data_IF_559752163684
#
_entry.id   IF_559752163684
#
_cell.length_a   1.000
_cell.length_b   1.000
_cell.length_c   1.000
_cell.angle_alpha   90.00
_cell.angle_beta   90.00
_cell.angle_gamma   90.00
#
_symmetry.space_group_name_H-M   'P 1'
#
loop_
_entity.id
_entity.type
_entity.pdbx_description
1 polymer ?
#
# COMPACT_ATOMS: atom_id res chain seq x y z
N UNK A 1 3.47 -7.50 22.80
CA UNK A 1 3.41 -6.26 21.86
C UNK A 1 3.03 -6.79 20.60
N UNK A 2 2.38 -5.78 19.97
CA UNK A 2 2.14 -5.91 18.31
C UNK A 2 3.16 -5.62 17.30
N UNK A 3 3.21 -6.38 16.28
CA UNK A 3 4.25 -6.25 15.55
C UNK A 3 3.60 -5.39 14.54
N UNK A 4 4.52 -4.26 14.11
CA UNK A 4 4.31 -2.84 13.08
C UNK A 4 4.84 -3.01 11.85
N UNK A 5 5.87 -4.49 11.36
CA UNK A 5 6.81 -3.98 10.18
C UNK A 5 8.24 -4.11 10.56
N UNK A 6 8.84 -2.99 11.51
CA UNK A 6 9.72 -1.87 11.82
C UNK A 6 10.62 -3.19 12.58
N UNK A 7 9.79 -3.87 13.91
CA UNK A 7 10.79 -3.70 14.72
C UNK A 7 10.43 -5.19 14.63
N UNK A 8 11.86 -6.03 14.09
CA UNK A 8 11.97 -7.42 14.07
C UNK A 8 12.00 -8.02 15.68
N UNK A 9 10.46 -9.21 15.56
CA UNK A 9 10.65 -10.03 16.94
C UNK A 9 10.78 -10.97 16.33
N UNK A 10 12.01 -12.18 16.78
CA UNK A 10 12.11 -13.35 16.66
C UNK A 10 11.33 -14.54 17.59
N UNK A 11 11.08 -15.44 16.91
CA UNK A 11 10.33 -16.74 17.82
C UNK A 11 8.57 -16.38 17.27
N UNK A 12 8.35 -16.06 16.21
CA UNK A 12 7.38 -16.35 15.45
C UNK A 12 7.47 -16.38 13.71
N UNK A 13 7.17 -17.63 13.28
CA UNK A 13 7.38 -18.33 12.35
C UNK A 13 7.61 -17.60 10.78
N UNK A 14 6.38 -17.09 10.81
CA UNK A 14 6.39 -16.06 9.91
C UNK A 14 7.27 -15.23 9.48
N UNK A 15 7.57 -14.69 10.55
CA UNK A 15 8.96 -13.31 10.31
C UNK A 15 10.26 -13.87 10.16
N UNK A 16 10.45 -14.82 11.21
CA UNK A 16 11.72 -16.07 11.24
C UNK A 16 12.32 -16.39 10.03
N UNK A 17 11.41 -16.36 8.93
CA UNK A 17 12.07 -16.66 7.75
C UNK A 17 12.06 -15.62 6.61
N UNK A 18 11.83 -14.38 7.02
CA UNK A 18 11.67 -13.54 6.19
C UNK A 18 13.07 -12.70 5.89
N UNK A 19 13.27 -12.58 3.99
CA UNK A 19 14.83 -11.18 4.21
C UNK A 19 15.15 -10.69 5.16
N UNK A 20 14.26 -9.84 5.92
CA UNK A 20 14.56 -8.70 6.91
C UNK A 20 15.15 -9.62 8.42
N UNK A 21 14.70 -10.48 8.48
CA UNK A 21 15.23 -11.69 9.66
C UNK A 21 17.24 -12.06 9.55
N UNK A 22 17.10 -12.33 8.54
CA UNK A 22 18.23 -12.95 8.48
C UNK A 22 19.26 -11.60 8.06
N UNK A 23 18.85 -10.38 7.58
CA UNK A 23 19.51 -9.37 7.50
C UNK A 23 19.99 -8.83 8.75
N UNK A 24 19.03 -8.58 9.88
CA UNK A 24 19.43 -8.43 11.68
C UNK A 24 20.40 -9.46 12.23
N UNK A 25 20.44 -10.60 11.42
CA UNK A 25 21.10 -11.56 12.31
C UNK A 25 22.69 -11.16 11.47
N UNK A 26 22.61 -11.42 10.50
CA UNK A 26 24.22 -10.91 9.83
C UNK A 26 24.89 -10.13 10.16
N UNK A 27 24.00 -8.91 10.70
CA UNK A 27 24.85 -7.93 11.10
C UNK A 27 25.29 -7.96 12.50
N UNK A 28 24.15 -8.87 13.37
CA UNK A 28 25.07 -9.02 14.84
C UNK A 28 26.25 -10.48 14.59
N UNK A 29 26.12 -10.96 13.79
CA UNK A 29 26.94 -12.22 13.84
C UNK A 29 28.28 -11.23 13.34
N UNK A 30 28.34 -10.58 12.11
CA UNK A 30 29.57 -9.91 11.77
C UNK A 30 30.18 -8.98 12.83
N UNK A 31 29.50 -8.77 13.94
CA UNK A 31 30.26 -7.61 15.01
C UNK A 31 30.97 -9.02 16.05
N UNK A 32 31.04 -9.91 16.18
CA UNK A 32 31.54 -10.96 17.30
C UNK A 32 32.95 -11.35 17.44
N UNK A 33 33.45 -10.74 16.37
CA UNK A 33 34.85 -11.04 16.18
C UNK A 33 35.40 -9.43 17.25
N UNK A 34 34.15 -8.11 17.19
CA UNK A 34 35.38 -7.17 17.46
C UNK A 34 34.73 -6.79 18.66
N UNK A 35 34.37 -7.62 19.43
CA UNK A 35 33.54 -6.98 20.74
C UNK A 35 33.98 -8.32 21.81
N UNK A 36 35.11 -9.01 21.84
CA UNK A 36 35.60 -10.21 22.57
C UNK A 36 35.70 -9.76 23.68
N UNK A 37 35.62 -10.47 24.57
CA UNK A 37 35.53 -9.61 25.94
C UNK A 37 35.45 -7.98 26.63
N UNK A 38 35.02 -7.20 25.43
CA UNK A 38 34.99 -6.28 25.45
C UNK A 38 33.14 -6.11 26.34
N UNK A 39 33.45 -4.33 26.57
CA UNK A 39 32.27 -3.76 27.39
C UNK A 39 31.55 -3.16 26.24
N UNK A 40 30.08 -3.92 25.77
CA UNK A 40 29.18 -3.21 24.73
C UNK A 40 28.11 -2.41 25.44
N UNK A 41 27.50 -1.82 24.16
CA UNK A 41 26.24 -1.22 24.49
C UNK A 41 25.29 -1.52 23.15
N UNK A 42 24.21 -1.99 22.99
CA UNK A 42 23.40 -2.26 21.94
C UNK A 42 22.35 -1.02 21.80
N UNK A 43 22.13 -0.02 21.23
CA UNK A 43 21.64 1.01 21.36
C UNK A 43 20.35 0.57 20.14
N UNK A 44 19.19 1.13 21.15
CA UNK A 44 17.77 0.63 20.35
C UNK A 44 17.65 -1.01 19.86
N UNK A 45 18.07 -1.36 21.29
CA UNK A 45 18.51 -3.11 21.20
C UNK A 45 17.29 -4.01 20.71
N UNK A 46 15.75 -3.17 20.94
CA UNK A 46 14.84 -4.21 20.59
C UNK A 46 14.47 -4.99 21.11
N UNK A 47 13.62 -6.13 20.76
CA UNK A 47 13.45 -7.31 21.93
C UNK A 47 14.61 -7.58 22.36
N UNK A 48 15.83 -7.51 22.37
CA UNK A 48 17.34 -7.99 22.74
C UNK A 48 17.91 -9.12 22.36
N UNK A 49 17.29 -9.62 21.16
CA UNK A 49 18.19 -10.84 20.68
C UNK A 49 19.38 -10.55 20.24
N UNK A 50 19.72 -9.65 19.72
CA UNK A 50 21.18 -9.46 19.54
C UNK A 50 22.12 -8.71 20.61
N UNK A 51 21.75 -8.31 21.72
CA UNK A 51 22.03 -8.18 22.53
C UNK A 51 22.42 -9.36 23.38
N UNK A 52 21.39 -10.35 23.29
CA UNK A 52 21.26 -12.09 23.96
C UNK A 52 22.44 -12.82 22.84
N UNK A 53 22.62 -12.66 21.66
CA UNK A 53 23.40 -13.31 21.09
C UNK A 53 24.59 -12.66 21.50
N UNK A 54 25.02 -11.16 21.57
CA UNK A 54 26.65 -10.78 21.17
C UNK A 54 27.36 -11.12 22.91
N UNK A 55 26.03 -11.26 23.79
CA UNK A 55 26.68 -11.75 25.09
C UNK A 55 27.37 -12.91 25.42
N UNK A 56 27.04 -13.91 24.03
CA UNK A 56 27.94 -15.43 24.06
C UNK A 56 29.94 -14.75 23.86
N UNK A 57 29.95 -13.65 23.17
CA UNK A 57 31.28 -13.34 22.93
C UNK A 57 31.84 -12.21 23.45
N UNK A 58 30.92 -11.28 23.83
CA UNK A 58 31.21 -10.19 24.93
C UNK A 58 31.57 -10.67 26.50
N UNK A 59 32.71 -9.61 27.07
CA UNK A 59 32.60 -9.63 28.40
C UNK A 59 31.50 -8.80 29.03
N UNK A 60 31.28 -7.85 28.74
CA UNK A 60 29.62 -7.04 29.48
C UNK A 60 29.14 -6.93 27.96
N UNK A 61 27.63 -6.65 27.74
CA UNK A 61 26.64 -6.42 27.33
C UNK A 61 25.44 -5.15 27.72
N UNK A 62 25.21 -4.27 27.31
CA UNK A 62 23.97 -3.31 27.84
C UNK A 62 23.21 -3.51 27.11
N UNK A 63 22.01 -3.51 26.87
CA UNK A 63 21.00 -3.31 25.97
C UNK A 63 19.80 -2.11 26.12
N UNK A 64 19.63 -1.20 25.17
CA UNK A 64 19.09 -0.15 25.36
C UNK A 64 17.78 0.33 24.35
N UNK A 65 16.72 0.40 25.27
CA UNK A 65 15.17 0.72 23.65
C UNK A 65 14.68 1.73 24.34
N UNK A 66 14.29 2.77 23.97
CA UNK A 66 13.39 4.13 24.70
C UNK A 66 11.68 3.00 24.78
N UNK A 67 11.45 2.18 24.17
CA UNK A 67 10.10 1.15 24.48
C UNK A 67 10.67 0.68 25.95
N UNK A 68 9.72 0.71 27.23
CA UNK A 68 9.49 0.32 28.30
C UNK A 68 9.16 -1.14 28.50
N UNK A 69 7.90 -1.07 27.50
CA UNK A 69 7.38 -3.08 26.99
C UNK A 69 8.10 -4.04 26.60
N UNK A 70 9.29 -3.09 25.34
CA UNK A 70 10.22 -4.38 25.04
C UNK A 70 11.29 -4.54 25.76
N UNK A 71 11.62 -3.70 26.77
CA UNK A 71 12.94 -3.80 27.58
C UNK A 71 12.55 -4.65 29.02
N UNK A 72 11.29 -4.59 29.43
CA UNK A 72 10.46 -5.60 30.08
C UNK A 72 10.24 -6.89 29.60
N UNK A 73 10.00 -7.05 28.30
CA UNK A 73 10.10 -8.40 27.43
C UNK A 73 11.31 -8.92 27.16
N UNK A 74 12.56 -7.85 26.77
CA UNK A 74 13.69 -8.79 26.85
C UNK A 74 14.43 -9.22 28.17
N UNK A 75 14.17 -8.25 29.32
CA UNK A 75 14.96 -9.19 30.80
C UNK A 75 13.78 -10.15 31.01
N UNK A 76 13.01 -10.43 30.83
CA UNK A 76 12.04 -11.78 30.97
C UNK A 76 12.54 -12.64 30.46
N UNK A 77 13.08 -12.60 29.01
CA UNK A 77 13.40 -14.12 27.24
C UNK A 77 14.88 -14.21 27.47
N UNK A 78 15.66 -13.14 28.32
CA UNK A 78 17.29 -13.54 27.77
C UNK A 78 17.89 -13.36 29.26
N UNK A 79 18.17 -14.04 29.94
CA UNK A 79 18.34 -13.93 31.08
C UNK A 79 20.33 -14.78 31.10
N UNK A 80 21.22 -13.98 31.28
CA UNK A 80 22.54 -14.33 31.24
C UNK A 80 23.43 -12.93 32.26
N UNK A 81 24.20 -13.54 32.97
CA UNK A 81 25.39 -13.26 34.45
C UNK A 81 25.61 -11.50 33.46
N UNK A 82 26.40 -11.70 32.20
CA UNK A 82 26.88 -10.18 31.42
C UNK A 82 26.02 -9.56 30.99
N UNK A 83 24.31 -9.53 30.63
CA UNK A 83 23.89 -8.76 29.87
C UNK A 83 22.66 -8.42 31.15
N UNK A 84 22.76 -6.88 30.43
CA UNK A 84 21.33 -5.88 31.10
C UNK A 84 20.61 -5.34 30.46
N UNK A 85 19.29 -5.19 30.64
CA UNK A 85 18.63 -4.03 29.91
C UNK A 85 17.98 -3.19 30.66
N UNK A 86 18.40 -2.08 29.67
CA UNK A 86 17.26 -0.63 30.48
C UNK A 86 16.73 0.45 29.23
N UNK A 87 15.88 1.18 30.16
CA UNK A 87 15.15 2.04 28.90
C UNK A 87 15.75 3.02 29.31
N UNK A 88 16.06 3.63 28.16
CA UNK A 88 17.03 4.90 27.65
C UNK A 88 16.89 5.73 25.88
N UNK A 89 16.97 6.94 25.88
CA UNK A 89 17.11 7.49 24.83
C UNK A 89 18.56 7.71 23.97
N UNK A 90 18.79 7.29 22.72
CA UNK A 90 19.55 8.08 22.10
C UNK A 90 20.10 8.73 22.45
N UNK A 91 19.60 10.25 22.71
CA UNK A 91 20.27 11.31 22.68
C UNK A 91 20.70 11.79 24.13
N UNK A 92 20.87 10.76 24.81
CA UNK A 92 21.20 10.66 26.37
C UNK A 92 20.97 9.53 27.01
N UNK A 93 22.07 8.62 27.38
CA UNK A 93 22.35 7.03 27.83
C UNK A 93 23.18 7.79 28.98
N UNK A 94 22.51 7.00 29.89
CA UNK A 94 22.74 6.84 31.62
C UNK A 94 24.17 6.08 31.95
N UNK A 95 25.47 6.56 30.86
CA UNK A 95 26.27 5.61 31.24
C UNK A 95 27.79 6.65 31.17
N UNK A 96 28.86 6.64 32.11
CA UNK A 96 29.83 7.44 32.37
C UNK A 96 30.88 7.81 30.81
N UNK A 97 31.55 8.49 30.88
CA UNK A 97 31.77 8.86 29.58
C UNK A 97 33.17 7.59 29.93
N UNK A 98 33.86 7.85 28.60
CA UNK A 98 35.07 6.51 28.30
C UNK A 98 34.73 5.41 28.79
N UNK A 99 33.63 4.90 29.25
CA UNK A 99 33.66 3.62 29.72
C UNK A 99 33.42 2.53 29.09
N UNK A 100 32.81 2.59 27.48
CA UNK A 100 32.30 1.23 26.39
C UNK A 100 33.27 1.06 25.39
N UNK A 101 33.50 0.09 25.52
CA UNK A 101 34.59 -0.48 24.19
C UNK A 101 34.31 -0.38 23.04
N UNK A 102 32.66 -0.98 22.88
CA UNK A 102 31.63 -1.05 21.18
C UNK A 102 30.85 -0.26 21.34
N UNK A 103 30.71 0.35 20.94
CA UNK A 103 28.51 0.88 20.48
C UNK A 103 28.45 0.26 19.34
N UNK A 104 27.14 -0.58 19.61
CA UNK A 104 26.49 -1.13 18.41
C UNK A 104 24.93 -0.54 18.56
N UNK A 105 24.51 -0.11 17.43
CA UNK A 105 23.09 0.11 17.01
C UNK A 105 22.91 -0.16 15.51
N UNK A 106 21.81 -1.23 15.22
CA UNK A 106 21.57 -1.11 13.75
C UNK A 106 20.18 -0.50 13.66
N UNK A 107 19.72 -0.22 12.31
CA UNK A 107 18.46 0.41 11.73
C UNK A 107 17.52 1.64 13.06
N UNK A 108 18.51 2.54 13.40
CA UNK A 108 18.14 3.06 14.45
C UNK A 108 17.71 4.59 13.59
N UNK A 109 18.80 5.19 13.48
CA UNK A 109 19.39 7.02 13.14
C UNK A 109 17.93 6.91 12.16
N UNK A 110 17.71 6.33 11.65
CA UNK A 110 16.87 7.28 10.27
C UNK A 110 15.23 7.38 11.05
N UNK A 111 15.52 6.95 12.23
CA UNK A 111 14.02 6.90 13.17
C UNK A 111 13.74 8.17 13.80
N UNK A 112 14.86 9.03 13.71
CA UNK A 112 14.91 9.92 14.16
C UNK A 112 15.80 11.21 13.69
N UNK A 113 14.94 12.54 13.74
CA UNK A 113 14.85 13.83 13.29
C UNK A 113 17.11 14.36 12.99
N UNK A 114 16.95 15.11 12.23
CA UNK A 114 18.79 15.67 12.26
C UNK A 114 19.12 15.46 13.35
N UNK A 115 18.26 16.71 14.55
CA UNK A 115 18.87 17.25 15.26
C UNK A 115 19.14 16.27 16.62
N UNK A 116 18.47 15.08 16.51
CA UNK A 116 18.48 13.71 17.54
C UNK A 116 19.54 12.57 16.93
N UNK A 117 19.89 12.74 15.80
CA UNK A 117 20.98 12.53 15.14
C UNK A 117 22.32 12.81 15.59
N UNK A 118 22.38 13.81 15.45
CA UNK A 118 23.46 15.03 16.19
C UNK A 118 23.64 14.76 17.43
N UNK A 119 22.84 14.89 18.58
CA UNK A 119 22.54 14.37 19.59
C UNK A 119 23.20 12.71 20.40
N UNK A 120 22.45 11.66 19.26
CA UNK A 120 22.95 10.52 19.37
C UNK A 120 24.60 9.95 19.14
N UNK A 121 24.87 10.50 18.07
CA UNK A 121 25.94 10.74 17.84
C UNK A 121 27.46 11.06 18.59
N UNK A 122 26.87 12.48 19.28
CA UNK A 122 27.99 12.77 20.52
C UNK A 122 27.72 12.46 21.45
N UNK A 123 26.50 11.50 22.04
CA UNK A 123 26.71 11.04 23.05
C UNK A 123 27.05 9.82 23.09
N UNK A 124 27.08 8.99 21.88
CA UNK A 124 27.80 7.85 21.38
C UNK A 124 29.46 8.18 21.67
N UNK A 125 30.28 8.94 21.40
CA UNK A 125 30.99 9.62 21.38
C UNK A 125 31.58 10.03 22.80
N UNK A 126 31.04 10.40 23.65
CA UNK A 126 30.55 10.49 25.08
C UNK A 126 30.81 9.22 26.06
N UNK A 127 30.56 8.43 25.27
CA UNK A 127 30.29 7.12 26.38
C UNK A 127 31.50 6.50 25.94
N UNK A 128 32.00 6.30 24.57
CA UNK A 128 32.92 5.41 24.31
C UNK A 128 34.65 5.66 24.95
N UNK A 129 35.45 4.93 24.74
CA UNK A 129 36.54 5.13 25.05
C UNK A 129 37.51 5.16 24.22
N UNK A 130 38.84 6.26 23.90
CA UNK A 130 39.54 6.67 23.57
C UNK A 130 39.59 5.63 22.09
N UNK A 131 40.03 4.83 22.64
CA UNK A 131 40.22 3.23 21.36
C UNK A 131 38.71 2.66 21.19
N UNK A 132 37.47 2.99 21.40
CA UNK A 132 36.89 2.53 21.56
C UNK A 132 35.92 2.65 19.72
N UNK A 133 35.06 2.03 19.14
CA UNK A 133 34.62 2.14 18.64
C UNK A 133 32.67 2.05 17.95
N UNK A 134 32.45 2.66 17.33
CA UNK A 134 31.09 2.95 16.90
C UNK A 134 30.85 1.83 15.83
N UNK A 135 29.60 0.52 15.59
CA UNK A 135 29.30 0.14 15.07
C UNK A 135 27.85 0.30 14.49
N UNK A 136 27.26 0.78 13.72
CA UNK A 136 25.95 1.21 13.26
C UNK A 136 25.57 0.62 11.78
N UNK A 137 24.11 0.52 11.61
CA UNK A 137 23.77 0.50 10.19
C UNK A 137 22.34 1.29 10.13
N UNK A 138 22.84 1.34 8.70
CA UNK A 138 21.12 2.25 8.16
C UNK A 138 20.87 2.03 6.84
N UNK A 139 19.39 1.96 6.44
CA UNK A 139 18.89 1.77 5.24
C UNK A 139 19.19 3.18 3.91
N UNK A 140 20.41 2.64 2.93
CA UNK A 140 20.45 3.25 1.59
C UNK A 140 19.26 4.03 0.92
N UNK A 141 19.03 4.94 1.69
CA UNK A 141 17.89 5.94 1.09
C UNK A 141 18.29 5.76 -0.62
N UNK A 142 18.84 5.65 -1.32
CA UNK A 142 18.68 6.01 -2.71
C UNK A 142 17.88 4.34 -3.11
N UNK A 143 18.39 3.32 -2.58
CA UNK A 143 17.66 2.27 -2.55
C UNK A 143 17.12 1.49 -1.94
N UNK A 144 16.40 2.06 -0.70
CA UNK A 144 15.55 1.78 -0.12
C UNK A 144 14.30 2.47 0.02
N UNK A 145 14.36 3.47 -0.22
CA UNK A 145 13.00 4.61 -0.01
C UNK A 145 12.99 5.48 -1.64
N UNK A 146 13.93 5.65 -1.95
CA UNK A 146 13.57 6.23 -3.38
C UNK A 146 13.10 4.87 -4.44
N UNK A 147 13.88 3.77 -4.51
CA UNK A 147 13.09 3.07 -5.55
C UNK A 147 12.20 2.75 -4.94
N UNK A 148 11.21 2.39 -4.08
CA UNK A 148 10.20 2.18 -3.36
C UNK A 148 9.23 2.80 -3.88
N UNK A 149 9.54 4.24 -3.46
CA UNK A 149 8.30 5.66 -3.56
C UNK A 149 8.32 5.40 -5.40
N UNK A 150 9.65 5.40 -5.93
CA UNK A 150 9.39 5.87 -7.63
C UNK A 150 8.69 4.34 -8.07
N UNK A 151 8.77 3.15 -7.37
CA UNK A 151 7.98 1.86 -8.06
C UNK A 151 6.83 1.66 -7.44
N UNK A 152 6.29 1.91 -6.29
CA UNK A 152 4.92 1.59 -5.70
C UNK A 152 4.08 2.77 -4.92
N UNK A 153 5.44 4.36 -4.97
CA UNK A 153 4.54 5.38 -4.11
C UNK A 153 4.78 5.45 -2.74
N UNK A 154 5.30 4.00 -2.06
CA UNK A 154 5.70 3.70 -1.06
C UNK A 154 6.26 4.84 0.02
N UNK A 155 5.94 5.22 0.96
CA UNK A 155 6.88 5.60 2.30
C UNK A 155 7.10 5.18 4.01
N UNK A 156 7.62 5.18 4.07
CA UNK A 156 8.10 4.30 5.45
C UNK A 156 7.62 5.98 6.36
N UNK A 157 6.62 5.90 7.21
CA UNK A 157 6.36 6.76 8.17
C UNK A 157 6.94 6.31 9.51
N UNK A 158 7.81 5.59 9.86
CA UNK A 158 8.95 5.84 10.58
C UNK A 158 10.04 5.94 10.22
N UNK A 159 10.39 6.56 9.30
CA UNK A 159 12.06 6.64 8.38
C UNK A 159 11.58 8.31 8.61
N UNK A 160 12.14 8.83 9.66
CA UNK A 160 12.15 10.33 9.70
C UNK A 160 13.28 10.86 8.96
N UNK A 161 14.32 10.79 8.65
CA UNK A 161 15.58 11.46 8.09
C UNK A 161 15.94 9.84 8.25
N UNK A 162 16.21 9.98 6.66
CA UNK A 162 17.79 8.92 6.03
C UNK A 162 18.46 9.35 5.33
N UNK A 163 19.70 9.22 5.11
CA UNK A 163 20.70 9.84 4.30
C UNK A 163 21.16 9.08 2.98
N UNK A 164 21.36 10.11 1.86
CA UNK A 164 22.55 9.15 1.14
C UNK A 164 23.83 8.85 1.44
N UNK A 165 24.68 8.12 0.46
CA UNK A 165 25.94 7.48 1.26
C UNK A 165 26.74 8.56 1.62
N UNK A 166 26.87 9.62 0.59
CA UNK A 166 27.69 10.69 0.99
C UNK A 166 27.26 11.46 1.84
N UNK A 167 26.24 11.78 2.43
CA UNK A 167 25.49 12.89 3.00
C UNK A 167 26.08 11.92 4.53
N UNK A 168 25.81 10.89 4.55
CA UNK A 168 26.23 10.25 5.88
C UNK A 168 27.73 9.92 5.98
N UNK A 169 28.51 9.67 5.04
CA UNK A 169 29.92 9.63 5.42
C UNK A 169 30.50 11.28 5.59
N UNK A 170 29.57 11.97 5.31
CA UNK A 170 30.09 13.58 5.82
C UNK A 170 29.77 13.54 7.46
N UNK A 171 28.76 13.43 7.46
CA UNK A 171 27.85 13.61 8.96
C UNK A 171 28.44 13.14 9.81
N UNK A 172 29.30 11.88 9.69
CA UNK A 172 29.60 10.46 10.89
C UNK A 172 31.43 11.30 10.84
N UNK A 173 31.96 11.72 9.12
CA UNK A 173 33.42 12.49 9.61
C UNK A 173 33.63 13.47 10.40
N UNK A 174 32.22 14.36 10.52
CA UNK A 174 32.36 15.34 11.64
C UNK A 174 32.93 15.22 13.06
N UNK A 175 32.14 13.61 13.86
CA UNK A 175 32.57 12.92 14.52
C UNK A 175 34.00 12.29 14.89
N UNK A 176 34.37 11.59 13.96
CA UNK A 176 35.03 10.65 13.70
C UNK A 176 36.04 10.33 12.54
N UNK A 177 37.40 10.06 13.50
CA UNK A 177 38.57 10.44 12.28
C UNK A 177 38.42 9.37 11.06
N UNK A 178 38.30 8.04 11.78
CA UNK A 178 37.77 7.11 10.59
C UNK A 178 36.23 6.40 10.45
N UNK A 179 36.13 6.13 9.10
CA UNK A 179 34.98 6.28 9.25
C UNK A 179 34.83 5.09 7.26
N UNK A 180 34.43 3.77 8.18
CA UNK A 180 34.68 2.38 7.21
C UNK A 180 33.13 1.86 6.93
N UNK A 181 32.74 2.13 5.72
CA UNK A 181 31.62 1.55 5.20
C UNK A 181 31.62 -0.06 4.59
N UNK A 182 30.78 -0.78 5.11
CA UNK A 182 30.53 -2.05 4.29
C UNK A 182 28.98 -2.20 3.82
N UNK A 183 28.59 -2.90 3.40
CA UNK A 183 27.26 -2.90 2.35
C UNK A 183 26.66 -4.26 2.48
N UNK A 184 25.39 -4.09 2.72
CA UNK A 184 24.96 -5.63 2.90
C UNK A 184 23.65 -5.22 1.90
N UNK A 185 23.04 -6.49 1.15
CA UNK A 185 22.04 -6.60 -0.17
C UNK A 185 21.90 -8.15 0.17
N UNK A 186 20.90 -7.89 -0.68
CA UNK A 186 20.16 -9.23 -1.12
C UNK A 186 20.58 -10.03 -2.92
N UNK A 187 21.36 -11.27 -2.46
CA UNK A 187 21.75 -11.67 -4.27
C UNK A 187 20.96 -12.99 -3.99
N UNK A 188 20.54 -13.56 -5.27
CA UNK A 188 20.30 -14.95 -5.45
C UNK A 188 21.66 -15.75 -5.78
N UNK A 189 21.57 -16.67 -4.55
CA UNK A 189 22.78 -17.90 -5.19
C UNK A 189 22.41 -19.13 -5.77
N UNK A 190 23.41 -19.60 -6.43
CA UNK A 190 22.85 -20.77 -7.22
C UNK A 190 23.72 -22.14 -6.60
N UNK A 191 23.68 -22.65 -5.63
CA UNK A 191 24.20 -23.76 -5.01
C UNK A 191 24.24 -24.81 -6.17
N UNK A 192 25.81 -25.46 -6.61
CA UNK A 192 26.11 -26.78 -6.89
C UNK A 192 26.93 -27.35 -6.09
N UNK A 193 26.17 -28.91 -5.71
CA UNK A 193 26.91 -29.24 -4.43
C UNK A 193 26.26 -31.17 -4.79
N UNK A 194 28.09 -32.15 -4.64
CA UNK A 194 27.81 -33.16 -4.93
C UNK A 194 27.54 -33.65 -3.16
N UNK A 195 27.03 -35.22 -3.64
CA UNK A 195 26.33 -35.31 -2.02
C UNK A 195 27.50 -35.71 -0.61
N UNK A 196 28.95 -35.67 -1.63
CA UNK A 196 30.09 -36.23 -0.83
C UNK A 196 31.11 -34.66 -0.56
N UNK A 197 30.64 -33.64 -1.16
CA UNK A 197 31.25 -32.21 -0.85
C UNK A 197 31.66 -31.82 0.19
N UNK A 198 33.02 -31.88 0.58
CA UNK A 198 33.56 -31.29 2.01
C UNK A 198 33.96 -29.66 1.70
N UNK A 199 33.89 -29.28 0.61
CA UNK A 199 34.40 -27.82 0.47
C UNK A 199 33.44 -27.29 -0.88
N UNK A 200 32.95 -25.89 -0.84
CA UNK A 200 32.60 -25.30 -2.08
C UNK A 200 33.22 -23.92 -2.50
N UNK A 201 33.37 -23.77 -3.81
CA UNK A 201 33.88 -22.57 -4.57
C UNK A 201 32.92 -21.71 -4.59
N UNK A 202 33.05 -20.08 -4.19
CA UNK A 202 32.50 -19.07 -4.50
C UNK A 202 33.12 -19.14 -5.96
N UNK A 203 31.77 -18.81 -6.88
CA UNK A 203 32.04 -17.93 -8.11
C UNK A 203 31.42 -17.11 -8.51
N UNK A 204 31.96 -15.76 -8.47
CA UNK A 204 31.49 -14.53 -8.67
C UNK A 204 31.55 -14.08 -10.39
N UNK A 205 30.51 -14.59 -10.85
CA UNK A 205 30.64 -13.82 -12.67
C UNK A 205 30.49 -12.43 -12.67
N UNK A 206 29.74 -11.48 -11.83
CA UNK A 206 29.72 -10.26 -12.14
C UNK A 206 30.29 -9.49 -10.54
N UNK A 207 30.93 -8.96 -11.16
CA UNK A 207 31.04 -7.98 -9.22
C UNK A 207 30.17 -6.81 -10.02
N UNK A 208 29.23 -6.94 -8.77
CA UNK A 208 27.82 -6.29 -8.28
C UNK A 208 28.52 -4.86 -7.75
N UNK A 209 27.88 -4.01 -8.17
CA UNK A 209 28.63 -2.57 -7.61
C UNK A 209 27.68 -2.49 -6.36
N UNK A 210 28.19 -1.98 -5.43
CA UNK A 210 27.68 -1.42 -3.86
C UNK A 210 26.52 -0.38 -4.38
N UNK A 211 25.95 -0.15 -5.12
CA UNK A 211 25.09 1.05 -5.83
C UNK A 211 23.72 0.48 -5.43
N UNK A 212 23.16 -1.25 -5.09
CA UNK A 212 22.66 -1.53 -5.27
C UNK A 212 22.29 -2.02 -3.70
N UNK A 213 23.21 -1.68 -2.78
CA UNK A 213 23.03 -1.90 -1.69
C UNK A 213 22.07 -1.56 -0.92
N UNK A 214 21.24 -2.51 -0.17
CA UNK A 214 19.93 -1.69 0.57
C UNK A 214 20.23 -1.30 2.06
N UNK A 215 21.67 -1.62 2.15
CA UNK A 215 21.64 -1.50 4.03
C UNK A 215 23.51 -0.86 3.92
N UNK A 216 23.45 -0.18 4.71
CA UNK A 216 24.90 0.98 4.65
C UNK A 216 25.62 0.24 6.44
N UNK A 217 26.35 -0.41 6.47
CA UNK A 217 27.20 -0.60 7.76
C UNK A 217 28.20 -0.15 7.95
N UNK A 218 28.41 0.78 9.04
CA UNK A 218 29.71 1.90 9.03
C UNK A 218 30.27 1.59 10.50
N UNK A 219 31.68 1.15 10.37
CA UNK A 219 32.62 1.20 11.37
C UNK A 219 33.12 2.46 11.74
N UNK A 220 32.59 3.43 12.66
CA UNK A 220 33.58 4.79 13.28
C UNK A 220 34.36 4.33 14.26
N UNK A 221 35.64 5.58 14.22
CA UNK A 221 36.58 4.95 15.31
C UNK A 221 37.47 6.80 15.23
N UNK A 222 38.20 7.29 16.58
CA UNK A 222 39.10 8.40 16.57
C UNK A 222 40.40 7.79 16.07
N UNK A 223 40.44 6.60 16.25
CA UNK A 223 42.20 5.68 15.72
C UNK A 223 41.62 4.89 14.57
N UNK A 224 43.11 4.84 13.85
CA UNK A 224 43.17 3.65 12.80
C UNK A 224 43.16 2.59 13.34
N UNK A 225 42.03 1.70 12.81
CA UNK A 225 41.84 0.40 13.62
C UNK A 225 41.91 -0.77 11.75
N UNK A 226 42.43 -1.37 11.64
CA UNK A 226 42.01 -2.15 10.93
C UNK A 226 40.89 -3.73 10.92
N UNK A 227 39.76 -2.55 11.14
CA UNK A 227 38.55 -3.42 11.35
C UNK A 227 37.91 -3.18 10.13
N UNK A 228 37.96 -4.64 9.73
CA UNK A 228 36.44 -4.95 8.77
C UNK A 228 35.49 -5.44 9.32
N UNK A 229 34.19 -5.37 8.63
CA UNK A 229 33.54 -6.66 8.64
C UNK A 229 34.07 -7.61 8.03
N UNK A 230 33.90 -8.80 7.96
CA UNK A 230 34.52 -9.95 7.48
C UNK A 230 33.06 -10.08 6.14
N UNK A 231 33.20 -10.44 4.62
CA UNK A 231 32.59 -10.74 4.07
C UNK A 231 32.04 -12.22 4.55
N UNK A 232 30.95 -12.20 4.46
CA UNK A 232 29.80 -13.37 5.10
C UNK A 232 28.71 -12.83 3.91
N UNK A 233 28.28 -14.64 3.69
CA UNK A 233 26.90 -14.76 2.98
C UNK A 233 26.46 -16.12 4.34
N UNK A 234 24.70 -15.23 3.89
CA UNK A 234 23.83 -16.19 5.09
C UNK A 234 22.87 -16.82 3.62
N UNK A 235 22.88 -17.96 4.24
CA UNK A 235 21.82 -18.62 3.29
C UNK A 235 20.41 -19.06 3.92
N UNK A 236 19.99 -18.92 3.25
CA UNK A 236 18.23 -18.53 3.38
C UNK A 236 17.90 -20.24 4.11
N UNK A 237 16.69 -20.65 4.53
CA UNK A 237 16.36 -22.05 4.52
C UNK A 237 15.69 -22.57 3.21
N UNK A 238 16.41 -23.87 3.27
CA UNK A 238 16.69 -24.30 1.51
C UNK A 238 15.36 -24.35 0.72
N UNK A 239 14.84 -23.93 -0.38
CA UNK A 239 13.64 -24.01 -0.73
C UNK A 239 12.56 -22.34 -1.09
N UNK A 240 13.07 -21.50 0.36
CA UNK A 240 11.82 -20.44 0.49
C UNK A 240 12.18 -19.71 -0.81
N UNK A 241 13.29 -19.01 -1.44
CA UNK A 241 13.61 -18.62 -3.07
C UNK A 241 12.69 -19.43 -4.23
N UNK A 242 12.96 -21.08 -3.87
CA UNK A 242 11.91 -21.41 -5.04
C UNK A 242 10.35 -21.52 -4.73
N UNK A 243 9.68 -21.87 -3.60
CA UNK A 243 8.45 -20.81 -3.18
C UNK A 243 7.93 -19.44 -3.60
N UNK A 244 8.65 -18.54 -3.12
CA UNK A 244 8.43 -17.53 -4.06
C UNK A 244 8.31 -17.51 -5.25
N UNK A 245 9.02 -17.60 -5.71
CA UNK A 245 9.70 -17.72 -7.24
C UNK A 245 7.81 -18.86 -8.17
N UNK A 246 7.75 -19.77 -7.48
CA UNK A 246 5.91 -20.27 -7.83
C UNK A 246 4.99 -19.38 -7.67
N UNK A 247 5.34 -18.98 -6.37
CA UNK A 247 4.24 -17.73 -6.13
C UNK A 247 3.99 -16.68 -6.90
N UNK A 248 5.05 -15.96 -7.27
CA UNK A 248 4.95 -15.00 -7.75
C UNK A 248 4.78 -15.48 -9.57
N UNK A 249 4.79 -16.68 -9.84
CA UNK A 249 4.51 -16.65 -11.20
C UNK A 249 3.13 -17.09 -11.56
N UNK A 250 2.22 -17.85 -9.91
CA UNK A 250 1.10 -18.17 -9.77
C UNK A 250 0.04 -16.84 -9.90
N UNK A 251 0.92 -15.70 -9.01
CA UNK A 251 0.55 -14.55 -9.11
C UNK A 251 0.35 -13.75 -10.50
N UNK A 252 1.18 -13.56 -11.40
CA UNK A 252 1.25 -12.85 -12.63
C UNK A 252 0.03 -13.92 -13.60
N UNK A 253 -0.17 -15.16 -13.44
CA UNK A 253 -1.24 -15.96 -14.26
C UNK A 253 -2.22 -15.18 -13.51
N UNK A 254 -3.10 -15.14 -12.34
CA UNK A 254 -4.13 -14.54 -12.22
C UNK A 254 -4.32 -13.36 -12.20
N UNK A 255 -3.07 -12.57 -12.52
CA UNK A 255 -3.44 -11.00 -12.88
C UNK A 255 -3.77 -10.76 -14.08
N UNK A 256 -3.15 -11.73 -14.85
CA UNK A 256 -3.32 -11.63 -16.74
C UNK A 256 -4.68 -12.22 -16.36
N UNK A 257 -5.28 -13.41 -15.65
CA UNK A 257 -6.57 -13.98 -15.98
C UNK A 257 -7.60 -12.23 -15.38
N UNK A 258 -7.30 -11.48 -15.02
CA UNK A 258 -8.06 -10.43 -14.23
C UNK A 258 -8.37 -9.41 -15.58
N UNK A 259 -7.20 -9.33 -16.02
CA UNK A 259 -6.67 -8.32 -16.93
C UNK A 259 -7.73 -8.57 -18.06
N UNK A 260 -7.43 -9.96 -18.58
CA UNK A 260 -8.44 -10.34 -19.54
C UNK A 260 -9.97 -10.54 -19.44
N UNK A 261 -10.29 -11.13 -18.07
CA UNK A 261 -11.59 -10.15 -17.40
C UNK A 261 -12.56 -9.21 -17.58
N UNK A 262 -11.56 -7.86 -17.17
CA UNK A 262 -11.36 -6.33 -17.29
C UNK A 262 -12.08 -6.10 -19.15
N UNK A 263 -11.25 -6.03 -19.86
CA UNK A 263 -11.30 -6.15 -20.92
C UNK A 263 -12.55 -7.24 -21.92
N UNK A 264 -13.20 -8.12 -21.36
CA UNK A 264 -14.49 -8.86 -22.05
C UNK A 264 -15.42 -8.16 -21.13
N UNK A 265 -15.42 -7.43 -20.01
CA UNK A 265 -16.49 -6.63 -19.17
C UNK A 265 -16.15 -5.51 -19.68
N UNK A 266 -15.23 -4.74 -20.11
CA UNK A 266 -15.48 -3.36 -20.80
C UNK A 266 -16.32 -3.57 -22.26
N UNK A 267 -15.78 -4.27 -23.18
CA UNK A 267 -16.23 -4.88 -24.11
C UNK A 267 -17.64 -5.10 -24.27
N UNK A 268 -17.97 -5.87 -23.14
CA UNK A 268 -19.74 -5.68 -23.31
C UNK A 268 -20.26 -4.70 -22.61
N UNK A 269 -20.00 -3.72 -21.09
CA UNK A 269 -20.57 -2.81 -21.07
C UNK A 269 -20.62 -1.92 -22.80
N UNK A 270 -19.66 -1.43 -23.29
CA UNK A 270 -19.60 -0.90 -24.62
C UNK A 270 -21.21 -1.57 -25.39
N UNK A 271 -21.20 -2.51 -25.48
CA UNK A 271 -22.14 -3.12 -26.03
C UNK A 271 -23.81 -2.87 -26.01
N UNK A 272 -23.59 -2.80 -24.78
CA UNK A 272 -24.57 -2.49 -23.45
C UNK A 272 -25.32 -0.80 -23.78
N UNK A 273 -24.12 -0.62 -23.52
CA UNK A 273 -24.30 1.30 -23.46
C UNK A 273 -25.07 1.45 -25.07
N UNK A 274 -24.17 1.22 -26.49
CA UNK A 274 -24.97 0.99 -27.38
C UNK A 274 -26.21 0.64 -27.82
N UNK A 275 -26.74 -0.41 -27.19
CA UNK A 275 -27.99 -0.77 -27.06
C UNK A 275 -29.21 0.10 -26.47
N UNK A 276 -28.80 0.57 -25.35
CA UNK A 276 -29.08 1.55 -24.58
C UNK A 276 -29.81 2.89 -25.17
N UNK A 277 -28.86 3.38 -26.22
CA UNK A 277 -28.50 4.60 -26.95
C UNK A 277 -29.83 4.45 -27.72
N UNK A 278 -29.85 2.99 -29.00
CA UNK A 278 -30.94 2.60 -29.52
C UNK A 278 -32.24 2.70 -29.27
N UNK A 279 -32.39 1.61 -27.84
CA UNK A 279 -33.66 2.08 -27.21
C UNK A 279 -34.34 3.84 -27.40
N UNK A 280 -33.18 4.40 -26.32
CA UNK A 280 -33.52 5.64 -26.01
C UNK A 280 -34.45 6.21 -27.65
N UNK A 281 -33.41 6.16 -28.47
CA UNK A 281 -34.19 7.04 -29.94
C UNK A 281 -35.59 5.96 -30.23
N UNK A 282 -35.42 4.96 -29.83
CA UNK A 282 -37.06 4.48 -29.95
C UNK A 282 -38.12 4.64 -29.48
N UNK A 283 -37.92 5.09 -28.01
CA UNK A 283 -38.53 5.27 -27.25
C UNK A 283 -38.79 6.94 -27.56
N UNK A 284 -37.96 7.75 -27.73
CA UNK A 284 -38.24 9.17 -28.62
C UNK A 284 -39.20 9.27 -29.92
N UNK A 285 -39.16 8.23 -30.48
CA UNK A 285 -39.51 7.72 -32.11
C UNK A 285 -41.25 7.83 -31.75
N UNK A 286 -41.21 6.86 -30.72
CA UNK A 286 -43.01 6.21 -30.50
C UNK A 286 -43.72 7.23 -29.74
N UNK A 287 -42.85 8.32 -28.62
CA UNK A 287 -43.18 8.99 -27.96
C UNK A 287 -43.90 10.34 -28.95
N UNK A 288 -43.16 10.51 -29.86
CA UNK A 288 -43.37 11.51 -30.83
C UNK A 288 -44.35 11.04 -31.75
N UNK A 289 -44.64 9.83 -32.31
CA UNK A 289 -46.23 8.97 -32.76
C UNK A 289 -46.96 8.91 -32.03
N UNK A 290 -46.94 8.61 -30.48
CA UNK A 290 -48.17 8.54 -29.75
C UNK A 290 -48.96 10.69 -29.44
N UNK A 291 -47.92 11.31 -29.33
CA UNK A 291 -48.26 12.26 -29.49
C UNK A 291 -49.41 13.16 -30.85
N UNK A 292 -48.81 12.34 -32.03
CA UNK A 292 -49.04 12.80 -33.15
C UNK A 292 -50.53 11.71 -33.65
N UNK A 293 -50.55 10.95 -32.98
CA UNK A 293 -52.00 10.15 -32.55
C UNK A 293 -52.85 10.59 -31.70
N UNK A 294 -52.51 11.41 -30.90
CA UNK A 294 -53.84 11.99 -29.53
C UNK A 294 -54.03 13.13 -30.43
N UNK A 295 -53.32 13.84 -31.07
CA UNK A 295 -53.79 15.06 -31.66
C UNK A 295 -54.75 14.74 -32.85
N UNK A 296 -54.44 13.80 -33.39
CA UNK A 296 -55.80 13.12 -34.41
C UNK A 296 -56.78 12.57 -33.81
N UNK A 297 -56.60 12.09 -32.69
CA UNK A 297 -57.80 11.37 -31.81
C UNK A 297 -58.73 13.01 -31.58
N UNK A 298 -57.94 13.63 -31.13
CA UNK A 298 -58.29 15.24 -30.48
C UNK A 298 -59.06 15.40 -31.83
N UNK A 299 -58.82 16.16 -32.55
CA UNK A 299 -59.19 16.65 -34.13
C UNK A 299 -60.45 15.71 -34.63
N UNK A 300 -60.72 14.66 -34.96
CA UNK A 300 -61.82 13.49 -34.82
C UNK A 300 -62.90 13.99 -34.06
N UNK A 301 -62.21 13.93 -32.92
CA UNK A 301 -63.37 13.76 -31.90
C UNK A 301 -64.42 15.58 -31.49
N UNK A 302 -63.83 16.52 -32.27
CA UNK A 302 -64.44 17.94 -32.56
C UNK A 302 -64.88 17.57 -33.63
N UNK A 303 -64.65 16.86 -34.68
CA UNK A 303 -65.25 16.94 -35.91
C UNK A 303 -66.39 16.02 -35.50
N UNK A 304 -66.87 14.91 -34.76
CA UNK A 304 -67.75 14.15 -34.77
C UNK A 304 -68.97 15.09 -33.60
N UNK A 305 -68.27 16.01 -32.85
CA UNK A 305 -69.24 16.76 -31.84
C UNK A 305 -69.77 17.83 -32.90
N UNK A 306 -68.71 18.44 -34.07
CA UNK A 306 -69.53 19.32 -34.81
C UNK A 306 -70.31 18.34 -35.56
N UNK A 307 -70.79 16.82 -36.66
CA UNK A 307 -71.25 16.34 -37.36
C UNK A 307 -72.62 16.02 -36.39
N UNK A 308 -72.52 15.95 -34.98
CA UNK A 308 -73.60 15.52 -34.01
C UNK A 308 -74.40 16.44 -34.13
N UNK A 309 -73.99 17.69 -33.87
CA UNK A 309 -74.76 19.16 -34.07
C UNK A 309 -75.29 19.53 -35.30
N UNK A 310 -74.32 18.77 -36.23
CA UNK A 310 -75.70 20.02 -37.53
C UNK A 310 -76.86 18.00 -37.87
N UNK A 311 -76.62 17.47 -37.16
CA UNK A 311 -77.22 16.11 -37.32
C UNK A 311 -78.78 16.50 -36.66
N UNK A 312 -78.52 17.25 -35.05
CA UNK A 312 -79.48 17.73 -34.30
C UNK A 312 -80.37 18.97 -34.82
N UNK A 313 -79.10 20.02 -35.66
CA UNK A 313 -79.99 20.71 -36.52
C UNK A 313 -81.10 20.07 -37.42
N UNK A 314 -80.24 19.48 -38.39
CA UNK A 314 -81.20 18.89 -39.44
C UNK A 314 -82.45 18.09 -39.08
N UNK A 315 -82.17 16.94 -37.98
CA UNK A 315 -83.53 16.44 -37.35
C UNK A 315 -84.47 17.76 -36.72
N UNK A 316 -84.39 19.07 -36.10
CA UNK A 316 -84.95 19.74 -36.20
C UNK A 316 -85.39 20.61 -36.98
N UNK A 317 -85.06 20.94 -38.11
CA UNK A 317 -85.34 21.46 -39.88
C UNK A 317 -86.86 20.46 -40.07
N UNK A 318 -86.53 19.30 -40.17
CA UNK A 318 -87.29 17.91 -40.67
C UNK A 318 -88.09 17.99 -40.05
N UNK A 319 -88.60 18.31 -38.25
CA UNK A 319 -89.77 18.02 -37.23
C UNK A 319 -90.68 19.61 -37.55
N UNK A 320 -89.75 20.29 -37.74
CA UNK A 320 -90.30 22.04 -38.00
C UNK A 320 -91.14 21.73 -39.44
N UNK A 321 -90.78 21.14 -40.53
CA UNK A 321 -91.04 20.74 -41.68
C UNK A 321 -92.50 20.42 -41.86
N UNK A 322 -92.33 19.07 -41.38
CA UNK A 322 -92.83 18.12 -40.56
C UNK A 322 -94.39 18.96 -40.20
N UNK A 323 -93.96 19.66 -39.10
CA UNK A 323 -95.32 20.59 -38.38
C UNK A 323 -95.85 20.94 -39.52
N UNK A 324 -95.26 22.15 -40.10
CA UNK A 324 -95.40 23.02 -41.13
C UNK A 324 -96.75 22.16 -41.85
N UNK A 325 -96.00 21.16 -42.80
CA UNK A 325 -96.70 20.22 -43.71
C UNK A 325 -98.08 19.94 -42.59
N UNK A 326 -97.97 19.62 -41.63
CA UNK A 326 -99.35 19.24 -40.66
C UNK A 326 -100.09 20.17 -40.67
N UNK A 327 -99.64 21.08 -40.12
CA UNK A 327 -100.57 22.09 -40.30
C UNK A 327 -101.54 22.90 -41.29
N UNK A 328 -100.59 22.61 -42.16
CA UNK A 328 -100.87 22.99 -44.03
C UNK A 328 -102.07 22.17 -44.23
N UNK A 329 -101.92 20.63 -43.97
CA UNK A 329 -102.92 20.12 -44.10
C UNK A 329 -104.49 20.13 -43.05
N UNK A 330 -104.07 20.00 -42.46
CA UNK A 330 -105.20 20.61 -40.85
C UNK A 330 -106.13 21.73 -41.58
N UNK A 331 -105.23 23.03 -41.90
CA UNK A 331 -106.09 24.08 -42.17
C UNK A 331 -106.71 23.63 -44.09
N UNK A 332 -106.07 22.71 -44.54
CA UNK A 332 -107.25 22.61 -45.67
C UNK A 332 -108.14 21.51 -45.40
N UNK A 333 -108.05 20.84 -44.85
CA UNK A 333 -109.32 20.23 -43.96
C UNK A 333 -110.67 20.67 -43.59
N UNK A 334 -110.15 21.91 -42.55
CA UNK A 334 -110.89 22.65 -42.15
C UNK A 334 -111.90 24.00 -42.86
N UNK A 335 -111.16 23.78 -43.96
CA UNK A 335 -111.49 24.93 -45.33
C UNK A 335 -112.47 24.47 -45.83
N UNK A 336 -111.88 22.99 -46.39
CA UNK A 336 -113.16 21.88 -46.74
C UNK A 336 -114.35 21.57 -46.12
N UNK A 337 -114.04 21.80 -44.23
CA UNK A 337 -115.20 21.28 -43.70
C UNK A 337 -116.06 22.48 -43.28
N UNK A 338 -115.70 23.79 -43.61
CA UNK A 338 -115.99 24.82 -43.10
C UNK A 338 -117.00 25.32 -44.51
N UNK A 339 -116.71 25.05 -45.93
CA UNK A 339 -117.34 24.87 -47.25
C UNK A 339 -118.66 24.08 -47.24
N UNK A 340 -118.46 22.80 -46.72
CA UNK A 340 -119.46 21.95 -46.48
C UNK A 340 -120.64 22.36 -45.82
N UNK A 341 -119.88 23.15 -44.28
CA UNK A 341 -121.10 24.26 -43.43
C UNK A 341 -121.80 25.28 -43.88
N UNK A 342 -121.21 25.77 -44.61
CA UNK A 342 -121.56 27.17 -45.41
C UNK A 342 -122.69 27.02 -46.68
N UNK A 343 -122.67 25.92 -47.21
CA UNK A 343 -124.05 25.27 -48.31
C UNK A 343 -125.12 24.31 -47.20
N UNK A 344 -125.35 25.00 -46.15
CA UNK A 344 -126.65 24.09 -45.57
C UNK A 344 -127.23 25.50 -45.11
#
# INVERSE_FOLDING_TARGET
MKFTGERFIPGIEEYDKTPMAYEHWQRYYSTLSHIKSKVVIDIACGEGYGSNLMAESAGQVYGVDISKETIHHAEKKYVRNNLTFSQGSVEKLDFDDNTIDVVISFETIEHVNLEAQYLFITEVKRVLKKDGILILSCPNKRVASDYAFDTWGYRNEFHVKEHYIDEFSHFLKSFFEHVNFSYQRYETVLILSSENATSMDIILKNQSSFEHAQNMIVICSQFEVGLSLKNSIVLEEPGTYLELTRNLAGAEKHINLILTRIETLEKQNGQLQGEKDKLREIVELLSMELDQAENTSLIMAQENITLLTYKKELERLLNTRSLKLMNRLFTMKQKIKNMYKRGK
#
